data_IF_321920526748
#
_entry.id   IF_321920526748
#
_cell.length_a   1.000
_cell.length_b   1.000
_cell.length_c   1.000
_cell.angle_alpha   90.00
_cell.angle_beta   90.00
_cell.angle_gamma   90.00
#
_symmetry.space_group_name_H-M   'P 1'
#
loop_
_entity.id
_entity.type
_entity.pdbx_description
1 polymer ?
#
# COMPACT_ATOMS: atom_id res chain seq x y z
N UNK A 1 -8.20 3.59 19.48
CA UNK A 1 -7.55 4.68 20.06
C UNK A 1 -6.07 5.01 19.25
N UNK A 2 -5.49 5.73 19.94
CA UNK A 2 -4.25 6.39 18.82
C UNK A 2 -3.41 5.69 18.57
N UNK A 3 -3.19 4.56 20.06
CA UNK A 3 -2.18 3.73 20.24
C UNK A 3 -2.30 2.61 19.33
N UNK A 4 -4.07 2.30 18.69
CA UNK A 4 -4.04 0.96 18.08
C UNK A 4 -3.89 1.61 16.75
N UNK A 5 -3.76 2.63 16.18
CA UNK A 5 -4.11 2.90 14.79
C UNK A 5 -2.65 3.09 14.23
N UNK A 6 -1.20 3.66 15.69
CA UNK A 6 -0.04 3.59 15.24
C UNK A 6 0.39 2.03 15.08
N UNK A 7 -0.08 1.35 15.76
CA UNK A 7 0.54 -0.21 15.35
C UNK A 7 -0.35 -0.73 14.28
N UNK A 8 -1.20 -0.68 14.05
CA UNK A 8 -1.73 -1.05 12.94
C UNK A 8 -0.99 -1.00 11.66
N UNK A 9 -0.55 0.80 11.54
CA UNK A 9 -0.28 1.10 10.71
C UNK A 9 1.71 0.90 11.00
N UNK A 10 2.39 0.57 11.20
CA UNK A 10 3.53 0.02 11.76
C UNK A 10 3.46 -1.45 11.17
N UNK A 11 2.53 -2.20 11.33
CA UNK A 11 2.19 -3.46 10.72
C UNK A 11 2.07 -3.50 9.35
N UNK A 12 1.08 -2.60 8.89
CA UNK A 12 1.01 -2.83 7.78
C UNK A 12 2.50 -2.00 6.41
N UNK A 13 2.89 -0.79 7.01
CA UNK A 13 4.06 -0.69 6.81
C UNK A 13 5.21 -1.74 6.75
N UNK A 14 5.25 -2.24 7.87
CA UNK A 14 6.47 -3.17 8.16
C UNK A 14 5.92 -4.59 6.90
N UNK A 15 4.75 -5.09 6.79
CA UNK A 15 4.56 -6.10 5.77
C UNK A 15 4.74 -5.80 4.60
N UNK A 16 4.46 -4.58 4.45
CA UNK A 16 4.69 -4.00 2.51
C UNK A 16 6.42 -4.24 2.72
N UNK A 17 7.03 -3.31 3.68
CA UNK A 17 8.81 -3.93 3.17
C UNK A 17 9.09 -5.22 3.41
N UNK A 18 8.52 -5.93 3.99
CA UNK A 18 8.94 -7.53 3.84
C UNK A 18 8.50 -7.82 2.32
N UNK A 19 7.49 -7.45 2.00
CA UNK A 19 7.36 -7.74 0.47
C UNK A 19 8.05 -7.41 -0.73
N UNK A 20 8.42 -6.09 -0.54
CA UNK A 20 9.11 -5.28 -1.66
C UNK A 20 10.27 -6.03 -0.99
N UNK A 21 10.96 -6.26 -0.20
CA UNK A 21 12.60 -6.68 -0.22
C UNK A 21 12.76 -8.02 -0.37
N UNK A 22 11.80 -8.96 -0.70
CA UNK A 22 11.27 -10.06 -1.15
C UNK A 22 11.33 -10.49 -2.44
N UNK A 23 10.34 -9.52 -3.02
CA UNK A 23 10.14 -9.24 -4.15
C UNK A 23 11.56 -8.56 -5.04
N UNK A 24 12.67 -7.77 -4.50
CA UNK A 24 13.66 -6.87 -4.88
C UNK A 24 14.78 -8.32 -4.90
N UNK A 25 14.98 -9.04 -3.99
CA UNK A 25 16.10 -9.96 -3.78
C UNK A 25 15.64 -11.37 -5.10
N UNK A 26 14.17 -11.18 -5.57
CA UNK A 26 13.73 -12.03 -6.65
C UNK A 26 14.19 -11.75 -8.08
N UNK A 27 14.06 -10.57 -8.08
CA UNK A 27 14.31 -9.61 -9.19
C UNK A 27 15.71 -9.46 -9.26
N UNK A 28 16.80 -9.37 -8.91
CA UNK A 28 17.94 -9.43 -8.66
C UNK A 28 18.46 -10.32 -8.63
N UNK A 29 18.05 -12.23 -8.55
CA UNK A 29 18.24 -12.92 -9.06
C UNK A 29 17.86 -13.73 -10.24
N UNK A 30 16.96 -12.60 -10.69
CA UNK A 30 16.49 -12.93 -12.34
C UNK A 30 15.47 -14.11 -12.56
N UNK A 31 14.64 -14.38 -11.35
CA UNK A 31 13.19 -14.79 -11.13
C UNK A 31 12.47 -13.96 -11.73
N UNK A 32 11.07 -14.63 -12.14
CA UNK A 32 10.27 -14.06 -12.51
C UNK A 32 9.50 -13.20 -11.47
N UNK A 33 9.02 -11.78 -11.77
CA UNK A 33 8.79 -10.97 -10.68
C UNK A 33 7.25 -10.71 -10.99
N UNK A 34 6.62 -11.21 -11.90
CA UNK A 34 5.11 -10.41 -12.43
C UNK A 34 4.20 -10.71 -11.29
N UNK A 35 4.03 -11.84 -10.89
CA UNK A 35 2.73 -12.20 -9.81
C UNK A 35 3.23 -11.54 -8.62
N UNK A 36 4.11 -11.68 -8.31
CA UNK A 36 4.88 -10.67 -6.95
C UNK A 36 4.69 -9.25 -7.20
N UNK A 37 5.03 -8.72 -8.10
CA UNK A 37 5.39 -6.90 -8.01
C UNK A 37 3.81 -6.69 -8.39
N UNK A 38 3.43 -7.92 -8.88
CA UNK A 38 1.27 -7.00 -8.92
C UNK A 38 0.82 -6.74 -7.19
N UNK A 39 1.55 -8.37 -6.44
CA UNK A 39 0.90 -8.43 -5.24
C UNK A 39 0.98 -7.60 -4.33
N UNK A 40 2.63 -6.54 -4.11
CA UNK A 40 3.45 -5.55 -4.10
C UNK A 40 2.37 -4.65 -4.10
N UNK A 41 2.32 -4.26 -5.28
CA UNK A 41 1.27 -3.08 -5.69
C UNK A 41 0.04 -3.01 -5.22
N UNK A 42 -0.49 -4.09 -5.49
CA UNK A 42 -2.13 -4.02 -5.01
C UNK A 42 -1.89 -3.83 -3.20
N UNK A 43 -0.88 -4.76 -2.72
CA UNK A 43 -0.65 -4.71 -1.00
C UNK A 43 -0.33 -2.97 -0.56
N UNK A 44 0.83 -2.15 -1.52
CA UNK A 44 0.55 -0.97 -1.25
C UNK A 44 -0.17 0.29 -1.28
N UNK A 45 -1.26 -0.20 -2.09
CA UNK A 45 -2.93 0.45 -2.02
C UNK A 45 -3.41 0.54 -1.20
N UNK A 46 -3.40 -0.49 -0.48
CA UNK A 46 -4.23 -1.61 0.97
C UNK A 46 -3.52 -0.17 2.11
N UNK A 47 -2.26 -0.33 1.77
CA UNK A 47 -1.20 0.20 3.36
C UNK A 47 -1.51 1.88 3.61
N UNK A 48 -1.15 2.53 1.84
CA UNK A 48 -1.32 4.17 2.16
C UNK A 48 -2.89 4.01 2.25
N UNK A 49 -3.73 3.80 2.29
CA UNK A 49 -5.23 3.85 2.25
C UNK A 49 -5.43 3.72 3.35
N UNK A 50 -5.04 2.78 5.07
CA UNK A 50 -4.96 2.65 5.46
C UNK A 50 -4.34 3.61 7.06
N UNK A 51 -2.86 3.62 6.27
CA UNK A 51 -2.21 5.04 7.06
C UNK A 51 -2.89 6.26 6.74
N UNK A 52 -3.03 6.99 5.71
CA UNK A 52 -3.81 7.82 5.31
C UNK A 52 -4.57 8.42 6.26
N UNK A 53 -5.94 7.53 6.03
CA UNK A 53 -7.12 7.41 6.76
C UNK A 53 -6.79 7.31 8.17
N UNK A 54 -6.07 6.69 8.71
CA UNK A 54 -5.55 6.73 10.64
C UNK A 54 -4.88 7.72 10.48
N UNK A 55 -4.25 8.61 9.94
CA UNK A 55 -3.20 9.79 9.79
C UNK A 55 -4.30 11.05 10.54
N UNK A 56 -5.39 11.04 9.12
CA UNK A 56 -6.92 12.03 8.92
C UNK A 56 -7.64 11.39 10.56
N UNK A 57 -7.21 10.30 10.45
CA UNK A 57 -8.44 10.70 12.53
C UNK A 57 -7.31 10.92 13.53
N UNK A 58 -6.07 10.68 13.52
CA UNK A 58 -5.05 10.72 14.94
C UNK A 58 -5.13 12.89 14.68
N UNK A 59 -5.10 13.10 13.36
CA UNK A 59 -5.07 14.53 13.52
C UNK A 59 -6.99 14.86 14.32
N UNK A 60 -7.56 14.52 13.61
CA UNK A 60 -8.67 15.02 13.99
C UNK A 60 -9.05 15.82 12.89
N UNK A 61 -10.30 16.61 13.62
CA UNK A 61 -11.28 17.61 12.52
C UNK A 61 -10.03 18.90 12.61
N UNK A 62 -9.01 19.05 12.79
CA UNK A 62 -8.14 20.43 12.42
C UNK A 62 -6.83 19.66 11.62
N UNK A 63 -6.83 17.90 11.42
CA UNK A 63 -6.26 18.10 10.07
C UNK A 63 -6.61 17.84 8.93
N UNK A 64 -8.18 18.25 8.62
CA UNK A 64 -9.02 18.52 7.63
C UNK A 64 -8.75 19.96 7.03
N UNK A 65 -8.04 21.30 7.69
CA UNK A 65 -7.90 22.15 6.94
C UNK A 65 -6.90 22.35 6.74
N UNK A 66 -6.32 22.98 5.41
CA UNK A 66 -5.18 23.18 4.77
C UNK A 66 -3.91 24.41 5.90
N UNK A 67 -4.72 24.73 6.84
CA UNK A 67 -3.66 25.84 8.03
C UNK A 67 -3.71 24.98 9.14
N UNK A 68 -3.59 23.57 9.10
CA UNK A 68 -3.07 22.71 9.97
C UNK A 68 -1.55 23.37 10.30
N UNK A 69 -2.00 23.46 11.97
CA UNK A 69 -0.44 24.05 12.60
C UNK A 69 0.58 22.99 12.59
N UNK A 70 0.49 21.70 12.28
CA UNK A 70 0.67 20.46 13.14
C UNK A 70 1.58 19.74 11.06
N UNK A 71 1.02 20.45 10.66
CA UNK A 71 1.57 19.72 9.02
C UNK A 71 0.26 19.86 7.74
N UNK A 72 0.69 19.21 6.93
CA UNK A 72 -0.18 19.54 5.34
C UNK A 72 -1.18 18.24 5.42
N UNK A 73 -2.12 17.85 6.63
CA UNK A 73 -2.56 16.77 6.85
C UNK A 73 -3.66 16.64 5.55
N UNK A 74 -4.22 17.12 5.23
CA UNK A 74 -5.51 16.88 4.05
C UNK A 74 -4.61 17.30 2.65
N UNK A 75 -3.79 17.61 2.60
CA UNK A 75 -2.90 17.46 1.17
C UNK A 75 -2.34 16.31 1.14
N UNK A 76 -1.68 15.94 2.26
CA UNK A 76 -1.01 14.52 2.21
C UNK A 76 -1.96 13.66 1.85
N UNK A 77 -3.64 13.43 2.52
CA UNK A 77 -4.51 12.67 2.04
C UNK A 77 -4.88 12.59 0.76
N UNK A 78 -4.87 13.76 0.21
CA UNK A 78 -5.19 13.23 -0.97
C UNK A 78 -4.48 12.92 -2.00
N UNK A 79 -2.92 13.42 -2.14
CA UNK A 79 -1.92 12.68 -2.54
C UNK A 79 -1.40 11.28 -2.49
N UNK A 80 -1.86 10.89 -1.38
CA UNK A 80 -2.32 9.36 -1.47
C UNK A 80 -3.21 8.74 -1.98
N UNK A 81 -4.20 9.45 -2.18
CA UNK A 81 -5.66 9.27 -3.20
C UNK A 81 -5.34 8.64 -4.20
N UNK A 82 -4.23 9.81 -4.59
CA UNK A 82 -3.65 9.45 -6.38
C UNK A 82 -2.85 8.10 -6.71
N UNK A 83 -1.99 7.36 -5.33
CA UNK A 83 -1.81 6.20 -5.53
C UNK A 83 -2.32 4.69 -5.91
N UNK A 84 -4.00 5.33 -5.40
CA UNK A 84 -4.81 4.04 -5.60
C UNK A 84 -5.00 3.98 -7.75
N UNK A 85 -4.85 5.24 -8.29
CA UNK A 85 -5.66 5.03 -9.68
C UNK A 85 -3.67 4.71 -10.64
N UNK A 86 -2.78 5.67 -10.24
CA UNK A 86 -1.76 5.94 -10.79
C UNK A 86 -0.86 4.14 -10.59
N UNK A 87 -0.27 4.10 -11.75
CA UNK A 87 0.27 2.64 -12.59
C UNK A 87 -0.26 1.52 -11.98
N UNK A 88 -1.73 1.78 -12.55
CA UNK A 88 -2.32 0.40 -12.47
C UNK A 88 -3.47 0.40 -11.16
N UNK A 89 -4.52 0.67 -11.28
CA UNK A 89 -5.77 0.71 -10.43
C UNK A 89 -5.95 -0.79 -9.83
N UNK A 90 -6.10 -0.58 -8.73
CA UNK A 90 -6.79 -2.55 -7.94
C UNK A 90 -7.17 -3.66 -8.82
N UNK A 91 -8.41 -2.84 -9.56
CA UNK A 91 -8.73 -3.79 -10.35
C UNK A 91 -7.94 -4.60 -11.68
N UNK A 92 -6.67 -3.48 -12.13
CA UNK A 92 -6.00 -4.37 -12.64
C UNK A 92 -5.06 -5.42 -12.34
N UNK A 93 -4.34 -4.81 -11.27
CA UNK A 93 -3.10 -5.21 -10.22
C UNK A 93 -4.28 -6.79 -9.87
N UNK A 94 -5.38 -6.65 -9.63
CA UNK A 94 -6.21 -8.13 -9.19
C UNK A 94 -6.15 -9.05 -10.10
N UNK A 95 -6.61 -8.42 -11.39
CA UNK A 95 -6.66 -9.13 -13.01
C UNK A 95 -5.26 -10.14 -13.17
N UNK A 96 -3.95 -8.97 -12.93
CA UNK A 96 -2.37 -9.60 -13.29
C UNK A 96 -2.12 -10.49 -12.76
N UNK A 97 -2.53 -10.92 -11.13
CA UNK A 97 -2.15 -11.45 -9.75
C UNK A 97 -2.42 -12.80 -10.04
N UNK A 98 -4.31 -12.62 -10.52
CA UNK A 98 -5.22 -14.21 -10.37
C UNK A 98 -4.45 -14.41 -11.38
N UNK A 99 -4.23 -13.85 -12.57
CA UNK A 99 -3.85 -14.79 -13.98
C UNK A 99 -2.81 -15.71 -13.75
N UNK A 100 -1.54 -15.48 -12.74
CA UNK A 100 -0.78 -15.76 -12.31
C UNK A 100 -0.89 -17.10 -11.76
N UNK A 101 -1.30 -16.69 -10.81
CA UNK A 101 -1.77 -18.03 -9.55
C UNK A 101 -2.88 -18.85 -10.22
N UNK A 102 -3.93 -18.72 -11.24
CA UNK A 102 -4.66 -19.63 -11.53
C UNK A 102 -3.81 -20.26 -12.95
N UNK A 103 -2.99 -19.59 -13.54
CA UNK A 103 -1.87 -20.63 -14.24
C UNK A 103 -0.86 -21.79 -13.51
N UNK A 104 -0.87 -21.04 -12.51
CA UNK A 104 -0.02 -21.86 -11.24
C UNK A 104 -0.12 -23.10 -10.25
N UNK A 105 -1.56 -23.16 -10.63
CA UNK A 105 -2.13 -23.66 -9.68
C UNK A 105 -2.35 -22.96 -8.29
N UNK A 106 -2.29 -21.73 -7.80
CA UNK A 106 -2.75 -20.92 -6.52
C UNK A 106 -0.95 -21.02 -6.14
N UNK A 107 -0.01 -21.53 -6.23
CA UNK A 107 1.07 -21.49 -6.02
C UNK A 107 2.10 -20.37 -6.17
N UNK A 108 2.31 -19.50 -5.05
CA UNK A 108 3.14 -18.03 -5.26
C UNK A 108 4.51 -18.35 -5.29
N UNK A 109 5.11 -18.19 -6.82
CA UNK A 109 6.46 -18.55 -7.33
C UNK A 109 7.18 -17.03 -6.39
#
# INVERSE_FOLDING_TARGET
MIQQQIADMGTEIFALRAMLYDLADQYDKGIDIEEKAAMCKLQSINTVKLVSDYMLETFGGIGYFEDNPYGPVERLYRDCRAMWLEEGPRSVQRVTAARKLILDDGVIK
#
